data_IF_621618745203
#
_entry.id   IF_621618745203
#
_cell.length_a   1.000
_cell.length_b   1.000
_cell.length_c   1.000
_cell.angle_alpha   90.00
_cell.angle_beta   90.00
_cell.angle_gamma   90.00
#
_symmetry.space_group_name_H-M   'P 1'
#
loop_
_entity.id
_entity.type
_entity.pdbx_description
1 polymer ?
#
# COMPACT_ATOMS: atom_id res chain seq x y z
N UNK A 1 5.09 -16.58 -2.99
CA UNK A 1 3.77 -16.43 -2.94
C UNK A 1 3.53 -15.24 -3.94
N UNK A 2 3.87 -13.87 -3.85
CA UNK A 2 4.11 -12.75 -4.78
C UNK A 2 4.70 -13.10 -6.56
N UNK A 3 5.72 -13.67 -6.34
CA UNK A 3 6.53 -13.83 -7.70
C UNK A 3 5.69 -14.97 -8.65
N UNK A 4 4.76 -16.12 -7.91
CA UNK A 4 3.47 -16.51 -8.58
C UNK A 4 2.42 -16.22 -9.18
N UNK A 5 1.86 -14.84 -7.98
CA UNK A 5 0.76 -14.35 -8.97
C UNK A 5 0.78 -13.37 -9.48
N UNK A 6 2.23 -12.74 -9.72
CA UNK A 6 2.74 -11.74 -11.17
C UNK A 6 3.21 -12.79 -12.23
N UNK A 7 3.31 -13.67 -11.61
CA UNK A 7 3.68 -14.81 -13.03
C UNK A 7 2.35 -14.81 -13.76
N UNK A 8 2.04 -15.49 -13.18
CA UNK A 8 0.55 -15.58 -13.37
C UNK A 8 -0.53 -15.09 -14.05
N UNK A 9 -0.41 -13.28 -13.38
CA UNK A 9 -0.92 -12.34 -13.75
C UNK A 9 -0.19 -11.29 -15.20
N UNK A 10 1.05 -11.79 -15.42
CA UNK A 10 1.97 -11.39 -16.76
C UNK A 10 1.19 -12.51 -17.78
N UNK A 11 1.36 -13.63 -17.32
CA UNK A 11 1.22 -14.92 -18.47
C UNK A 11 -0.45 -14.75 -19.14
N UNK A 12 -1.22 -14.58 -18.39
CA UNK A 12 -3.15 -14.37 -18.74
C UNK A 12 -3.47 -13.15 -18.78
N UNK A 13 -3.17 -11.92 -17.97
CA UNK A 13 -3.82 -11.00 -18.04
C UNK A 13 -3.13 -9.41 -18.63
N UNK A 14 -3.62 -8.92 -19.50
CA UNK A 14 -3.36 -7.51 -19.91
C UNK A 14 -3.03 -6.90 -19.27
N UNK A 15 -2.03 -5.61 -19.07
CA UNK A 15 -1.11 -4.93 -18.59
C UNK A 15 -2.48 -3.86 -18.14
N UNK A 16 -3.28 -3.46 -18.28
CA UNK A 16 -4.41 -3.11 -18.46
C UNK A 16 -4.85 -3.19 -17.11
N UNK A 17 -5.97 -4.33 -16.94
CA UNK A 17 -6.36 -5.39 -16.34
C UNK A 17 -5.64 -5.46 -14.96
N UNK A 18 -4.63 -5.95 -14.80
CA UNK A 18 -3.49 -6.07 -14.21
C UNK A 18 -3.27 -4.77 -13.14
N UNK A 19 -3.19 -3.48 -13.72
CA UNK A 19 -3.48 -2.14 -13.36
C UNK A 19 -4.42 -1.68 -12.46
N UNK A 20 -5.93 -2.52 -12.83
CA UNK A 20 -7.26 -2.67 -12.01
C UNK A 20 -7.15 -3.51 -10.85
N UNK A 21 -6.47 -4.93 -11.03
CA UNK A 21 -6.58 -5.82 -10.13
C UNK A 21 -5.31 -5.48 -8.99
N UNK A 22 -4.26 -4.83 -9.18
CA UNK A 22 -3.34 -4.44 -8.23
C UNK A 22 -3.78 -3.53 -7.39
N UNK A 23 -4.29 -2.29 -8.13
CA UNK A 23 -4.31 -0.74 -7.83
C UNK A 23 -5.94 -0.63 -7.31
N UNK A 24 -6.83 -0.64 -7.82
CA UNK A 24 -7.93 -0.63 -7.98
C UNK A 24 -9.03 -1.53 -6.84
N UNK A 25 -8.55 -2.87 -7.32
CA UNK A 25 -9.59 -3.66 -6.82
C UNK A 25 -9.51 -3.76 -4.61
N UNK A 26 -8.24 -3.91 -4.68
CA UNK A 26 -8.09 -3.88 -3.24
C UNK A 26 -8.93 -2.45 -2.40
N UNK A 27 -9.09 -1.38 -3.15
CA UNK A 27 -9.31 -0.10 -2.81
C UNK A 27 -10.98 -0.31 -2.91
N UNK A 28 -11.46 -0.99 -3.63
CA UNK A 28 -12.67 -0.73 -4.17
C UNK A 28 -13.77 -2.21 -3.30
N UNK A 29 -12.48 -2.96 -2.50
CA UNK A 29 -12.92 -3.89 -1.60
C UNK A 29 -13.00 -3.05 -0.33
N UNK A 30 -11.98 -2.73 0.27
CA UNK A 30 -12.10 -2.11 1.54
C UNK A 30 -13.40 -0.74 1.19
N UNK A 31 -13.47 -0.17 0.38
CA UNK A 31 -14.35 1.03 0.56
C UNK A 31 -15.48 0.38 0.80
N UNK A 32 -15.82 -1.07 -0.27
CA UNK A 32 -17.28 -2.00 0.04
C UNK A 32 -17.35 -2.37 1.34
N UNK A 33 -15.95 -2.66 2.26
CA UNK A 33 -16.06 -3.31 3.31
C UNK A 33 -16.64 -2.18 4.55
N UNK A 34 -16.23 -1.13 4.13
CA UNK A 34 -16.64 0.13 5.13
C UNK A 34 -17.85 0.69 4.84
N UNK A 35 -18.31 0.69 3.76
CA UNK A 35 -19.96 0.67 3.32
C UNK A 35 -20.79 0.04 4.70
N UNK A 36 -20.73 -1.49 4.80
CA UNK A 36 -21.77 -2.32 5.39
C UNK A 36 -21.91 -2.12 6.76
N UNK A 37 -20.79 -0.98 7.41
CA UNK A 37 -20.94 -1.64 9.07
C UNK A 37 -20.93 -0.18 9.72
N UNK A 38 -21.82 0.06 10.76
CA UNK A 38 -22.45 1.24 11.74
C UNK A 38 -21.23 1.18 13.09
N UNK A 39 -20.08 0.47 13.31
CA UNK A 39 -18.88 0.80 13.83
C UNK A 39 -17.74 0.60 13.30
N UNK A 40 -17.62 1.99 12.66
CA UNK A 40 -17.00 2.21 11.43
C UNK A 40 -15.30 2.65 11.64
N UNK A 41 -14.99 2.72 13.19
CA UNK A 41 -13.85 2.77 13.48
C UNK A 41 -12.70 1.18 13.70
N UNK A 42 -13.57 0.27 13.74
CA UNK A 42 -13.08 -1.40 13.82
C UNK A 42 -13.21 -1.38 12.10
N UNK A 43 -13.85 -1.02 11.24
CA UNK A 43 -13.12 -1.11 9.66
C UNK A 43 -12.46 -0.49 9.68
N UNK A 44 -12.05 0.60 10.24
CA UNK A 44 -10.20 1.21 9.72
C UNK A 44 -9.62 0.59 10.20
N UNK A 45 -9.27 -0.18 11.17
CA UNK A 45 -8.34 -1.23 11.66
C UNK A 45 -8.46 -2.17 11.04
N UNK A 46 -9.54 -3.04 10.54
CA UNK A 46 -9.88 -3.96 9.55
C UNK A 46 -9.11 -3.51 8.54
N UNK A 47 -9.62 -2.70 7.95
CA UNK A 47 -8.89 -2.26 6.52
C UNK A 47 -7.25 -1.77 6.64
N UNK A 48 -6.63 -1.22 7.60
CA UNK A 48 -5.25 -1.33 7.80
C UNK A 48 -4.58 -2.56 7.59
N UNK A 49 -5.37 -3.40 8.95
CA UNK A 49 -5.09 -4.91 8.73
C UNK A 49 -5.21 -5.48 7.25
N UNK A 50 -6.27 -5.25 6.64
CA UNK A 50 -6.32 -5.50 5.06
C UNK A 50 -5.61 -5.54 3.98
N UNK A 51 -5.24 -3.97 4.13
CA UNK A 51 -4.21 -3.15 3.51
C UNK A 51 -2.14 -4.22 3.73
N UNK A 52 -2.00 -4.43 5.06
CA UNK A 52 -1.49 -5.02 5.04
C UNK A 52 -1.72 -6.54 4.86
N UNK A 53 -1.98 -7.41 4.81
CA UNK A 53 -2.70 -8.64 4.23
C UNK A 53 -2.27 -8.43 3.08
N UNK A 54 -2.75 -7.51 2.16
CA UNK A 54 -3.10 -7.33 0.81
C UNK A 54 -1.60 -7.63 0.49
N UNK A 55 -0.60 -6.46 1.05
CA UNK A 55 0.56 -6.21 0.51
C UNK A 55 1.47 -7.58 1.23
N UNK A 56 1.41 -8.12 1.84
CA UNK A 56 2.27 -9.45 2.37
C UNK A 56 1.74 -10.49 1.44
N UNK A 57 0.43 -10.57 0.64
CA UNK A 57 0.04 -11.66 -0.18
C UNK A 57 0.44 -11.17 -1.90
N UNK A 58 1.04 -9.96 -1.99
CA UNK A 58 1.31 -9.59 -3.37
C UNK A 58 2.60 -9.48 -3.38
N UNK A 59 3.05 -8.89 -2.15
CA UNK A 59 4.58 -8.46 -2.15
C UNK A 59 5.25 -7.49 -2.99
N UNK A 60 6.29 -7.36 -3.32
CA UNK A 60 6.89 -6.77 -4.05
C UNK A 60 6.73 -6.43 -5.69
N UNK A 61 5.90 -4.90 -5.75
CA UNK A 61 5.60 -4.64 -7.14
C UNK A 61 6.54 -3.80 -7.64
N UNK A 62 7.84 -3.35 -7.16
CA UNK A 62 8.93 -2.82 -7.85
C UNK A 62 9.12 -3.28 -9.15
N UNK A 63 9.25 -5.00 -9.34
CA UNK A 63 9.56 -5.30 -10.50
C UNK A 63 8.26 -5.07 -11.71
N UNK A 64 7.04 -4.85 -10.97
CA UNK A 64 6.05 -4.62 -11.70
C UNK A 64 6.40 -3.61 -12.05
N UNK A 65 6.14 -2.23 -11.24
CA UNK A 65 6.98 -0.48 -11.80
C UNK A 65 7.81 -0.24 -12.55
N UNK A 66 8.57 -1.87 -12.51
CA UNK A 66 9.88 -1.20 -13.20
C UNK A 66 9.72 -1.57 -14.72
N UNK A 67 9.12 -2.95 -14.92
CA UNK A 67 8.92 -2.86 -16.42
C UNK A 67 7.46 -1.79 -17.29
N UNK A 68 6.86 -1.17 -16.09
CA UNK A 68 5.64 -0.16 -16.89
C UNK A 68 6.43 0.83 -16.85
N UNK A 69 7.70 1.16 -16.10
CA UNK A 69 8.52 2.55 -16.17
C UNK A 69 9.70 2.52 -17.60
N UNK A 70 10.00 1.01 -17.82
CA UNK A 70 11.17 0.60 -18.83
C UNK A 70 10.20 0.98 -20.46
N UNK A 71 9.01 0.29 -19.91
CA UNK A 71 8.22 0.15 -21.32
C UNK A 71 7.73 2.13 -21.63
N UNK A 72 7.66 2.84 -20.64
CA UNK A 72 7.28 4.30 -20.93
C UNK A 72 8.43 5.19 -21.37
N UNK A 73 9.79 4.66 -20.81
CA UNK A 73 10.79 5.43 -21.08
C UNK A 73 11.47 5.20 -22.13
N UNK A 74 11.16 3.54 -22.86
CA UNK A 74 11.75 3.55 -23.84
C UNK A 74 11.38 4.16 -25.21
N UNK A 75 10.10 4.69 -24.83
CA UNK A 75 9.16 5.32 -26.14
C UNK A 75 9.54 6.91 -26.23
N UNK A 76 9.87 7.56 -24.52
CA UNK A 76 10.52 8.61 -24.38
C UNK A 76 11.92 8.97 -24.53
N UNK A 77 12.68 8.43 -24.75
CA UNK A 77 14.13 8.93 -24.33
C UNK A 77 14.66 7.46 -24.89
N UNK A 78 16.22 8.51 -26.55
CA UNK A 78 16.52 7.52 -27.50
C UNK A 78 17.21 6.49 -26.38
N UNK A 79 17.90 5.37 -26.98
CA UNK A 79 18.29 3.89 -26.42
C UNK A 79 19.69 3.97 -25.45
N UNK A 80 20.33 5.36 -25.89
CA UNK A 80 21.80 5.07 -25.28
C UNK A 80 21.76 6.31 -23.69
N UNK A 81 20.56 6.93 -23.79
CA UNK A 81 20.14 7.92 -22.34
C UNK A 81 19.58 6.65 -21.25
N UNK A 82 18.60 5.40 -22.19
CA UNK A 82 18.31 4.58 -20.96
C UNK A 82 19.04 3.31 -19.79
N UNK A 83 20.65 3.56 -20.22
CA UNK A 83 21.32 2.78 -19.22
C UNK A 83 21.58 4.05 -18.24
N UNK A 84 21.30 5.35 -18.42
CA UNK A 84 22.15 6.35 -17.70
C UNK A 84 20.83 6.50 -16.37
N UNK A 85 19.98 6.17 -16.72
CA UNK A 85 18.66 6.35 -15.64
C UNK A 85 18.30 5.18 -15.13
N UNK A 86 18.92 3.80 -15.13
CA UNK A 86 18.74 2.53 -14.77
C UNK A 86 18.67 2.75 -12.93
N UNK A 87 19.51 3.20 -12.53
CA UNK A 87 20.17 3.21 -11.07
C UNK A 87 18.40 4.31 -10.32
N UNK A 88 18.27 5.30 -11.24
CA UNK A 88 17.15 6.43 -10.87
C UNK A 88 15.37 5.55 -10.80
N UNK A 89 15.70 4.82 -12.66
CA UNK A 89 14.55 3.51 -12.25
C UNK A 89 14.28 2.77 -11.41
N UNK A 90 15.14 2.34 -10.87
CA UNK A 90 15.51 1.08 -9.82
C UNK A 90 15.04 1.98 -8.06
N UNK A 91 15.16 2.89 -8.47
CA UNK A 91 15.03 3.15 -7.24
C UNK A 91 13.80 4.19 -7.04
N UNK A 92 13.30 5.21 -7.90
CA UNK A 92 11.79 4.92 -7.88
C UNK A 92 10.82 4.00 -7.64
N UNK A 93 10.86 3.27 -8.81
CA UNK A 93 10.03 1.52 -8.34
C UNK A 93 10.02 1.43 -6.91
N UNK A 94 11.27 1.38 -6.27
CA UNK A 94 10.33 0.66 -5.31
C UNK A 94 10.09 1.84 -3.78
N UNK A 95 10.18 3.04 -3.92
CA UNK A 95 9.75 4.52 -3.36
C UNK A 95 7.99 4.02 -4.22
N UNK A 96 7.98 3.95 -5.43
CA UNK A 96 6.78 4.37 -5.87
C UNK A 96 5.83 2.76 -4.97
N UNK A 97 6.35 1.99 -4.86
CA UNK A 97 5.95 0.84 -4.50
C UNK A 97 5.38 0.65 -2.56
N UNK A 98 6.35 2.09 -2.06
CA UNK A 98 6.30 2.23 -0.80
C UNK A 98 4.97 3.50 -0.72
N UNK A 99 5.27 4.18 -1.16
CA UNK A 99 3.91 5.28 -1.77
C UNK A 99 2.31 4.24 -1.54
N UNK A 100 2.19 3.87 -3.20
CA UNK A 100 1.04 2.90 -2.98
C UNK A 100 0.27 2.49 -1.51
N UNK A 101 1.26 2.10 -0.67
CA UNK A 101 0.65 1.79 0.41
C UNK A 101 0.27 2.73 1.21
N UNK A 102 1.17 4.09 1.46
CA UNK A 102 0.55 5.42 2.18
C UNK A 102 -0.47 5.92 1.29
N UNK A 103 -0.63 5.87 0.18
CA UNK A 103 -2.33 6.35 -0.85
C UNK A 103 -3.14 5.67 -0.48
N UNK A 104 -3.27 4.05 -0.13
CA UNK A 104 -4.62 2.80 0.07
C UNK A 104 -4.78 3.60 1.18
N UNK A 105 -4.36 4.05 2.94
CA UNK A 105 -3.92 4.47 3.57
C UNK A 105 -4.77 5.61 3.64
N UNK A 106 -4.36 6.63 3.13
CA UNK A 106 -4.97 7.95 2.75
C UNK A 106 -6.67 8.21 2.40
N UNK A 107 -6.50 6.93 0.76
CA UNK A 107 -7.61 6.96 0.38
C UNK A 107 -8.78 6.35 1.10
N UNK A 108 -8.98 5.83 2.14
CA UNK A 108 -9.51 5.01 2.91
C UNK A 108 -9.71 5.92 4.14
N UNK A 109 -9.03 6.28 4.33
CA UNK A 109 -9.32 7.44 5.68
C UNK A 109 -10.40 8.56 5.17
N UNK A 110 -10.35 9.42 3.42
CA UNK A 110 -10.96 10.15 2.88
C UNK A 110 -12.11 9.42 2.68
N UNK A 111 -12.27 8.09 2.17
CA UNK A 111 -13.75 7.74 1.81
C UNK A 111 -14.74 6.95 3.01
N UNK A 112 -13.94 7.11 4.14
CA UNK A 112 -14.41 7.31 5.52
C UNK A 112 -15.29 8.59 6.24
N UNK A 113 -13.88 10.01 5.26
CA UNK A 113 -14.28 10.96 6.32
C UNK A 113 -15.92 11.31 4.54
N UNK A 114 -15.83 11.35 3.70
CA UNK A 114 -17.36 11.36 2.94
C UNK A 114 -18.36 10.33 3.56
N UNK A 115 -17.98 8.95 3.99
CA UNK A 115 -18.97 8.30 4.10
C UNK A 115 -19.49 9.04 5.43
N UNK A 116 -18.85 9.22 6.46
CA UNK A 116 -19.56 10.00 7.46
C UNK A 116 -20.19 11.13 7.15
N UNK A 117 -20.27 12.01 6.11
CA UNK A 117 -20.56 13.44 5.92
C UNK A 117 -22.10 13.02 5.46
N UNK A 118 -22.68 11.80 4.90
CA UNK A 118 -23.23 11.75 3.75
C UNK A 118 -24.74 10.68 4.61
N UNK A 119 -23.76 9.65 6.08
CA UNK A 119 -24.66 8.39 6.30
C UNK A 119 -24.60 8.71 8.18
N UNK A 120 -23.34 9.35 8.28
CA UNK A 120 -23.18 9.58 10.06
C UNK A 120 -22.83 10.78 10.22
N UNK A 121 -23.49 11.86 10.18
CA UNK A 121 -22.67 13.48 10.30
C UNK A 121 -21.68 13.11 11.53
N UNK A 122 -20.43 13.41 12.08
CA UNK A 122 -19.66 13.17 12.94
C UNK A 122 -18.95 12.43 13.28
N UNK A 123 -19.44 11.03 12.90
CA UNK A 123 -19.25 9.93 13.26
C UNK A 123 -17.74 9.66 12.68
N UNK A 124 -17.00 10.16 11.93
CA UNK A 124 -15.26 9.69 11.55
C UNK A 124 -14.53 10.58 12.80
N UNK A 125 -14.82 11.81 13.03
CA UNK A 125 -14.28 12.82 14.04
C UNK A 125 -14.28 11.45 15.34
N UNK A 126 -15.51 11.43 15.87
CA UNK A 126 -15.72 10.48 16.88
C UNK A 126 -14.64 9.54 16.87
N UNK A 127 -14.60 8.54 16.02
CA UNK A 127 -13.66 7.36 15.89
C UNK A 127 -12.43 7.57 15.35
N UNK A 128 -11.88 8.72 14.56
CA UNK A 128 -10.74 9.29 14.28
C UNK A 128 -9.70 9.74 16.04
N UNK A 129 -10.65 10.15 16.93
CA UNK A 129 -9.78 10.67 17.82
C UNK A 129 -10.35 9.48 18.77
N UNK A 130 -10.64 8.19 18.94
CA UNK A 130 -11.11 7.32 19.65
C UNK A 130 -9.45 6.05 18.97
N UNK A 131 -9.25 6.41 17.74
CA UNK A 131 -7.83 5.73 17.71
C UNK A 131 -7.22 5.30 18.40
N UNK A 132 -6.83 4.62 19.45
CA UNK A 132 -5.87 4.47 20.10
C UNK A 132 -5.04 3.13 19.76
N UNK A 133 -3.62 3.49 19.80
CA UNK A 133 -2.95 2.07 19.46
C UNK A 133 -2.73 1.43 20.06
N UNK A 134 -2.80 -0.09 20.84
CA UNK A 134 -2.50 -0.79 21.47
C UNK A 134 -0.80 -0.70 21.91
N UNK A 135 -0.78 -0.94 23.60
CA UNK A 135 0.69 -0.96 23.82
C UNK A 135 1.25 -2.44 23.26
N UNK A 136 0.68 -2.89 22.92
CA UNK A 136 1.15 -4.01 22.83
C UNK A 136 2.22 -4.68 21.09
N UNK A 137 1.34 -3.18 20.30
CA UNK A 137 2.17 -3.34 19.19
C UNK A 137 3.44 -2.56 19.23
N UNK A 138 3.37 -1.72 19.90
CA UNK A 138 5.24 -1.02 19.76
C UNK A 138 6.49 -1.98 19.95
N UNK A 139 6.48 -2.97 20.61
CA UNK A 139 7.18 -4.11 20.69
C UNK A 139 7.51 -4.72 19.05
N UNK A 140 6.48 -5.16 18.54
CA UNK A 140 6.25 -4.95 16.70
C UNK A 140 6.77 -3.98 15.89
N UNK A 141 6.36 -2.38 16.05
CA UNK A 141 7.32 -1.86 15.40
C UNK A 141 8.64 -1.62 15.76
N UNK A 142 9.11 -1.26 16.78
CA UNK A 142 10.66 -1.51 17.01
C UNK A 142 11.24 -2.69 16.53
N UNK A 143 11.03 -4.12 16.39
CA UNK A 143 11.30 -5.22 15.50
C UNK A 143 11.12 -4.94 14.01
N UNK A 144 9.78 -4.36 13.25
CA UNK A 144 10.18 -3.74 12.32
C UNK A 144 11.33 -3.18 11.88
N UNK A 145 11.24 -1.95 12.42
CA UNK A 145 12.47 -0.91 12.25
C UNK A 145 13.72 -1.61 12.44
N UNK A 146 14.01 -2.60 13.21
CA UNK A 146 15.51 -3.24 13.13
C UNK A 146 15.63 -4.18 12.31
N UNK A 147 14.63 -4.68 11.60
CA UNK A 147 13.86 -5.76 10.24
C UNK A 147 14.60 -5.15 9.55
N UNK A 148 14.05 -3.59 9.17
CA UNK A 148 14.26 -2.81 7.55
C UNK A 148 16.07 -2.34 7.92
N UNK A 149 16.88 -2.29 8.77
CA UNK A 149 17.98 -2.04 8.63
C UNK A 149 18.86 -3.04 8.79
N UNK A 150 18.25 -4.38 9.23
CA UNK A 150 19.54 -5.75 9.10
C UNK A 150 19.00 -6.57 7.82
N UNK A 151 18.05 -6.72 7.70
CA UNK A 151 17.58 -7.26 6.06
C UNK A 151 17.71 -6.72 4.12
N UNK A 152 18.28 -7.63 3.58
CA UNK A 152 18.67 -6.95 2.28
C UNK A 152 17.29 -7.60 1.35
N UNK A 153 17.54 -6.41 0.30
CA UNK A 153 17.04 -7.23 -0.96
C UNK A 153 15.64 -7.38 -0.68
N UNK A 154 14.69 -8.01 -1.15
CA UNK A 154 13.34 -8.06 -1.23
C UNK A 154 12.44 -8.04 -0.48
N UNK A 155 13.32 -8.68 0.84
CA UNK A 155 12.70 -8.22 2.49
C UNK A 155 12.74 -7.68 3.35
N UNK A 156 13.90 -6.28 2.53
CA UNK A 156 13.84 -5.31 3.02
C UNK A 156 12.78 -4.47 2.64
N UNK A 157 12.35 -4.44 1.36
CA UNK A 157 11.31 -3.47 0.80
C UNK A 157 10.04 -4.02 1.57
N UNK A 158 9.78 -5.04 1.83
CA UNK A 158 8.17 -6.16 2.70
C UNK A 158 8.13 -5.14 3.99
N UNK A 159 9.14 -5.42 4.55
CA UNK A 159 9.60 -4.53 6.03
C UNK A 159 9.36 -2.52 5.87
N UNK A 160 9.74 -2.37 4.81
CA UNK A 160 9.32 -0.90 4.72
C UNK A 160 8.14 -0.33 4.38
N UNK A 161 7.12 -1.51 3.74
CA UNK A 161 6.03 -1.54 3.59
C UNK A 161 4.96 -1.44 4.60
N UNK A 162 5.45 -2.13 5.36
CA UNK A 162 5.31 -2.43 6.69
C UNK A 162 5.03 -1.10 7.75
N UNK A 163 6.58 -1.16 8.30
CA UNK A 163 6.69 -0.24 8.48
C UNK A 163 5.63 1.61 8.24
N UNK A 164 5.86 1.58 6.68
CA UNK A 164 4.84 2.68 6.41
C UNK A 164 3.41 2.72 7.68
N UNK A 165 2.92 1.69 7.16
CA UNK A 165 1.42 1.15 8.02
C UNK A 165 1.58 2.12 9.16
N UNK A 166 2.75 1.43 10.12
CA UNK A 166 2.82 1.69 11.25
C UNK A 166 3.20 3.41 11.75
N UNK A 167 4.13 3.85 10.79
CA UNK A 167 4.47 5.00 10.90
C UNK A 167 2.75 5.81 10.55
N UNK A 168 1.97 5.54 9.91
CA UNK A 168 0.67 6.19 9.27
C UNK A 168 -0.31 6.02 10.49
N UNK A 169 -0.26 4.60 11.54
CA UNK A 169 -1.25 4.77 12.33
C UNK A 169 -0.52 5.04 13.54
N UNK A 170 0.21 5.68 13.60
CA UNK A 170 1.41 6.41 14.85
C UNK A 170 0.79 8.05 14.85
N UNK A 171 0.80 8.48 13.32
CA UNK A 171 0.55 9.63 12.74
C UNK A 171 -0.73 9.98 12.99
N UNK A 172 -1.59 9.25 12.53
CA UNK A 172 -2.98 9.51 13.20
C UNK A 172 -3.40 9.18 14.27
N UNK A 173 -2.72 9.02 15.40
CA UNK A 173 -3.47 8.55 16.65
C UNK A 173 -2.93 9.70 17.67
N UNK A 174 -4.39 9.84 18.17
CA UNK A 174 -4.60 11.46 18.76
C UNK A 174 -6.62 11.77 19.53
#
# INVERSE_FOLDING_TARGET
LSWLILLILNKYIERSIQEVLIIWLPILLLSAILRFSQRQGTLVSLAGLGTIIFYITIGDLSEWWQEGLSIAFEQALPPEQLEMYEPIFNSMTKLMNTLAVFYMLIAILFARWWQSRLFNPGGFRKEFYALRIPKAVLPIFILTVVLVFTVDGSKQIMFMNILVVFVFMYLIQG
#
